data_IF_034293087230
#
_entry.id   IF_034293087230
#
_cell.length_a   1.000
_cell.length_b   1.000
_cell.length_c   1.000
_cell.angle_alpha   90.00
_cell.angle_beta   90.00
_cell.angle_gamma   90.00
#
_symmetry.space_group_name_H-M   'P 1'
#
loop_
_entity.id
_entity.type
_entity.pdbx_description
1 polymer ?
#
# COMPACT_ATOMS: atom_id res chain seq x y z
N UNK A 1 22.46 -18.59 50.06
CA UNK A 1 21.27 -18.45 50.10
C UNK A 1 20.67 -17.67 48.99
N UNK A 2 20.38 -18.34 47.87
CA UNK A 2 20.28 -17.48 46.38
C UNK A 2 18.53 -17.35 46.41
N UNK A 3 18.61 -16.43 46.55
CA UNK A 3 16.97 -16.08 46.13
C UNK A 3 16.84 -15.91 44.82
N UNK A 4 15.98 -16.92 43.93
CA UNK A 4 15.42 -16.87 42.31
C UNK A 4 14.40 -15.99 42.15
N UNK A 5 14.31 -14.88 41.77
CA UNK A 5 13.79 -13.98 41.77
C UNK A 5 13.00 -14.58 40.16
N UNK A 6 11.55 -15.40 40.20
CA UNK A 6 11.05 -15.50 39.09
C UNK A 6 10.16 -14.53 38.70
N UNK A 7 10.32 -14.40 37.64
CA UNK A 7 9.82 -13.39 36.62
C UNK A 7 8.70 -13.70 35.97
N UNK A 8 7.54 -14.08 36.17
CA UNK A 8 6.39 -14.79 35.64
C UNK A 8 5.36 -13.07 35.05
N UNK A 9 5.58 -13.49 33.84
CA UNK A 9 4.17 -13.32 32.80
C UNK A 9 3.42 -12.00 32.80
N UNK A 10 4.38 -11.09 32.61
CA UNK A 10 3.58 -10.01 31.82
C UNK A 10 2.82 -10.15 30.68
N UNK A 11 3.47 -11.30 29.60
CA UNK A 11 3.12 -11.12 28.08
C UNK A 11 1.59 -11.82 28.22
N UNK A 12 1.44 -12.72 29.34
CA UNK A 12 -0.09 -13.35 28.84
C UNK A 12 -1.03 -12.67 28.84
N UNK A 13 -1.44 -11.12 29.92
CA UNK A 13 -2.52 -10.53 29.44
C UNK A 13 -2.60 -9.44 28.67
N UNK A 14 -1.55 -9.47 27.89
CA UNK A 14 -1.53 -8.65 26.94
C UNK A 14 -2.15 -9.11 25.85
N UNK A 15 -1.92 -10.53 25.24
CA UNK A 15 -2.18 -10.60 24.24
C UNK A 15 -3.66 -11.55 24.55
N UNK A 16 -4.50 -11.75 25.94
CA UNK A 16 -5.73 -11.55 25.95
C UNK A 16 -6.77 -10.39 26.27
N UNK A 17 -5.71 -9.27 26.55
CA UNK A 17 -6.71 -7.79 26.16
C UNK A 17 -6.67 -7.32 24.56
N UNK A 18 -5.85 -7.68 24.00
CA UNK A 18 -5.57 -7.35 22.42
C UNK A 18 -6.63 -8.56 21.65
N UNK A 19 -6.94 -9.91 22.08
CA UNK A 19 -7.81 -10.48 21.45
C UNK A 19 -9.61 -10.56 21.70
N UNK A 20 -9.14 -9.78 22.81
CA UNK A 20 -10.96 -10.12 23.38
C UNK A 20 -11.38 -8.20 22.89
N UNK A 21 -10.73 -7.23 22.78
CA UNK A 21 -10.56 -6.08 21.66
C UNK A 21 -11.17 -6.16 20.48
N UNK A 22 -10.19 -7.11 19.71
CA UNK A 22 -10.61 -7.63 18.50
C UNK A 22 -11.83 -7.98 18.30
N UNK A 23 -12.01 -8.80 19.11
CA UNK A 23 -13.66 -9.48 18.78
C UNK A 23 -14.98 -8.66 19.23
N UNK A 24 -14.53 -7.26 19.91
CA UNK A 24 -15.72 -6.39 20.12
C UNK A 24 -15.66 -5.41 19.24
N UNK A 25 -15.02 -5.53 18.17
CA UNK A 25 -15.15 -3.87 17.09
C UNK A 25 -16.38 -4.26 16.16
N UNK A 26 -17.12 -3.36 16.17
CA UNK A 26 -18.23 -3.13 15.81
C UNK A 26 -17.98 -2.67 13.84
N UNK A 27 -16.63 -1.92 14.12
CA UNK A 27 -16.13 -1.52 12.35
C UNK A 27 -15.95 -3.16 11.43
N UNK A 28 -15.28 -3.42 12.10
CA UNK A 28 -14.70 -4.74 11.87
C UNK A 28 -15.76 -6.06 11.22
N UNK A 29 -16.79 -5.97 12.32
CA UNK A 29 -18.17 -6.84 12.19
C UNK A 29 -19.05 -6.46 11.16
N UNK A 30 -19.16 -4.93 10.77
CA UNK A 30 -19.81 -4.13 9.65
C UNK A 30 -19.04 -4.74 8.13
N UNK A 31 -17.68 -4.42 8.17
CA UNK A 31 -16.86 -5.29 7.11
C UNK A 31 -17.05 -6.18 7.24
N UNK A 32 -16.98 -7.47 7.77
CA UNK A 32 -17.19 -8.90 7.48
C UNK A 32 -18.77 -9.24 7.08
N UNK A 33 -19.89 -8.48 7.59
CA UNK A 33 -21.00 -8.46 7.03
C UNK A 33 -20.87 -8.13 5.54
N UNK A 34 -20.31 -7.70 5.43
CA UNK A 34 -20.66 -6.76 3.84
C UNK A 34 -19.97 -7.34 3.10
N UNK A 35 -18.41 -8.09 3.41
CA UNK A 35 -17.77 -8.88 2.56
C UNK A 35 -18.54 -10.24 2.23
N UNK A 36 -18.93 -10.75 3.36
CA UNK A 36 -20.57 -12.07 3.11
C UNK A 36 -21.59 -11.72 2.24
N UNK A 37 -22.39 -10.70 2.45
CA UNK A 37 -23.26 -10.07 1.23
C UNK A 37 -22.62 -10.35 -0.30
N UNK A 38 -21.08 -9.30 -0.42
CA UNK A 38 -20.41 -9.67 -1.65
C UNK A 38 -20.46 -10.46 -1.70
N UNK A 39 -19.97 -11.73 -1.24
CA UNK A 39 -19.23 -13.15 -2.00
C UNK A 39 -20.23 -13.51 -2.31
N UNK A 40 -21.58 -13.94 -1.38
CA UNK A 40 -22.68 -14.52 -1.43
C UNK A 40 -23.85 -13.86 -2.86
N UNK A 41 -23.82 -12.95 -3.32
CA UNK A 41 -24.20 -12.17 -4.22
C UNK A 41 -23.25 -12.46 -5.41
N UNK A 42 -22.31 -12.43 -5.52
CA UNK A 42 -21.42 -12.64 -6.10
C UNK A 42 -20.30 -13.98 -6.20
N UNK A 43 -21.16 -15.08 -6.59
CA UNK A 43 -20.44 -16.69 -6.33
C UNK A 43 -19.09 -16.82 -7.25
N UNK A 44 -17.94 -16.98 -6.99
CA UNK A 44 -16.78 -16.94 -7.91
C UNK A 44 -17.53 -18.48 -9.21
N UNK A 45 -17.08 -17.87 -10.26
CA UNK A 45 -16.93 -18.31 -11.53
C UNK A 45 -15.85 -18.40 -11.57
N UNK A 46 -14.57 -18.21 -11.29
CA UNK A 46 -13.22 -17.94 -11.95
C UNK A 46 -12.01 -17.86 -11.04
N UNK A 47 -11.04 -18.39 -11.54
CA UNK A 47 -9.86 -18.60 -10.96
C UNK A 47 -9.19 -17.04 -10.69
N UNK A 48 -8.44 -16.85 -9.65
CA UNK A 48 -7.63 -15.65 -9.58
C UNK A 48 -7.42 -14.74 -10.79
N UNK A 49 -7.47 -13.44 -11.01
CA UNK A 49 -6.65 -13.18 -11.93
C UNK A 49 -5.36 -12.74 -11.82
N UNK A 50 -4.30 -12.95 -12.54
CA UNK A 50 -3.00 -12.90 -12.01
C UNK A 50 -2.58 -11.05 -11.68
N UNK A 51 -3.90 -10.11 -12.62
CA UNK A 51 -3.02 -8.68 -11.77
C UNK A 51 -3.53 -8.54 -10.73
N UNK A 52 -4.64 -9.36 -10.14
CA UNK A 52 -5.44 -8.71 -8.70
C UNK A 52 -4.45 -9.89 -7.99
N UNK A 53 -3.39 -10.79 -7.89
CA UNK A 53 -2.53 -11.24 -7.28
C UNK A 53 -1.47 -9.98 -7.14
N UNK A 54 -0.71 -9.34 -8.18
CA UNK A 54 -0.17 -8.72 -7.83
C UNK A 54 -0.61 -7.40 -7.43
N UNK A 55 -1.60 -6.88 -7.56
CA UNK A 55 -2.44 -5.77 -6.81
C UNK A 55 -2.14 -6.21 -5.32
N UNK A 56 -2.69 -7.12 -5.07
CA UNK A 56 -3.01 -7.55 -3.31
C UNK A 56 -1.41 -7.55 -3.14
N UNK A 57 -0.12 -7.70 -3.60
CA UNK A 57 0.84 -7.04 -3.28
C UNK A 57 1.14 -5.82 -2.77
N UNK A 58 1.09 -4.91 -3.82
CA UNK A 58 0.87 -3.52 -3.88
C UNK A 58 0.17 -2.91 -2.96
N UNK A 59 -1.40 -3.43 -2.82
CA UNK A 59 -1.89 -2.50 -1.40
C UNK A 59 -1.15 -3.03 -0.18
N UNK A 60 -0.49 -4.50 0.12
CA UNK A 60 0.19 -4.76 1.18
C UNK A 60 1.09 -3.97 1.57
N UNK A 61 1.80 -3.96 0.05
CA UNK A 61 3.06 -2.96 0.56
C UNK A 61 2.82 -1.56 0.93
N UNK A 62 1.95 -1.01 0.00
CA UNK A 62 1.54 0.65 0.37
C UNK A 62 1.19 0.50 1.79
N UNK A 63 0.30 -0.42 2.33
CA UNK A 63 0.32 -0.25 3.90
C UNK A 63 1.18 -0.43 5.08
N UNK A 64 1.68 -0.98 4.59
CA UNK A 64 3.43 -1.66 5.14
C UNK A 64 4.36 -0.17 4.82
N UNK A 65 4.48 0.55 3.51
CA UNK A 65 5.14 1.09 3.48
C UNK A 65 4.47 2.72 4.31
N UNK A 66 3.33 3.02 4.49
CA UNK A 66 2.60 4.13 5.37
C UNK A 66 3.35 3.99 6.62
N UNK A 67 3.37 2.69 7.04
CA UNK A 67 3.44 2.39 9.05
C UNK A 67 5.39 2.51 9.13
N UNK A 68 5.93 2.40 8.39
CA UNK A 68 7.57 2.66 8.05
C UNK A 68 7.68 3.82 7.93
N UNK A 69 6.64 4.78 7.37
CA UNK A 69 6.98 6.19 6.55
C UNK A 69 6.14 7.24 8.24
N UNK A 70 5.69 6.53 9.07
CA UNK A 70 5.52 7.12 10.10
C UNK A 70 6.53 6.84 11.16
N UNK A 71 6.91 5.42 10.99
CA UNK A 71 8.50 5.36 12.25
C UNK A 71 9.85 5.94 11.50
N UNK A 72 9.46 6.28 10.32
CA UNK A 72 11.09 7.10 9.96
C UNK A 72 10.56 8.33 10.15
N UNK A 73 9.55 9.35 9.55
CA UNK A 73 9.08 10.52 9.94
C UNK A 73 9.45 11.01 11.91
N UNK A 74 8.64 9.88 12.56
CA UNK A 74 9.43 10.36 14.04
C UNK A 74 10.76 10.28 14.38
N UNK A 75 11.31 9.31 13.65
CA UNK A 75 13.05 9.24 13.77
C UNK A 75 13.67 10.65 13.46
N UNK A 76 13.25 10.95 12.41
CA UNK A 76 13.50 12.43 12.26
C UNK A 76 12.47 13.86 12.23
N UNK A 77 11.90 13.80 13.65
CA UNK A 77 11.36 14.74 14.19
C UNK A 77 10.49 15.41 13.30
N UNK A 78 10.13 14.97 12.17
CA UNK A 78 9.10 15.43 11.26
C UNK A 78 7.42 15.50 12.61
N UNK A 79 7.27 16.30 12.38
CA UNK A 79 6.08 16.01 13.35
C UNK A 79 4.70 15.50 12.35
N UNK A 80 4.55 14.55 13.75
CA UNK A 80 3.36 14.00 13.49
C UNK A 80 2.16 15.09 13.54
N UNK A 81 1.14 15.34 11.95
CA UNK A 81 0.07 16.43 12.30
C UNK A 81 0.30 17.49 11.60
N UNK A 82 1.69 17.46 10.68
CA UNK A 82 2.36 18.68 10.01
C UNK A 82 2.15 17.78 8.10
N UNK A 83 1.94 18.72 7.26
CA UNK A 83 2.51 18.55 5.71
C UNK A 83 3.43 17.64 5.86
N UNK A 84 4.72 18.16 6.75
CA UNK A 84 5.64 17.07 6.12
C UNK A 84 5.72 15.87 6.63
N UNK A 85 5.48 15.44 7.63
CA UNK A 85 5.24 13.99 8.04
C UNK A 85 3.94 13.20 6.93
N UNK A 86 3.11 13.84 6.54
CA UNK A 86 1.91 13.53 5.28
C UNK A 86 3.11 13.20 4.30
N UNK A 87 4.30 13.73 3.75
CA UNK A 87 4.64 13.44 2.61
C UNK A 87 5.56 12.13 2.43
N UNK A 88 6.06 12.32 3.73
CA UNK A 88 7.60 11.04 4.06
C UNK A 88 6.51 10.04 4.07
N UNK A 89 5.41 10.27 5.06
CA UNK A 89 4.18 8.84 5.06
C UNK A 89 3.93 8.58 3.48
N UNK A 90 3.69 9.61 2.92
CA UNK A 90 2.77 9.11 1.33
C UNK A 90 3.80 8.52 0.61
N UNK A 91 5.31 9.22 0.72
CA UNK A 91 6.28 8.91 -0.56
C UNK A 91 6.48 7.21 -0.06
N UNK A 92 6.66 6.63 1.36
CA UNK A 92 6.98 5.67 1.77
C UNK A 92 5.74 4.49 0.93
N UNK A 93 4.54 4.86 1.30
CA UNK A 93 3.34 4.15 0.97
C UNK A 93 3.46 4.24 -1.11
N UNK A 94 3.55 4.94 -1.67
CA UNK A 94 3.99 4.42 -3.15
C UNK A 94 5.41 3.88 -3.60
N UNK A 95 6.76 4.65 -2.76
CA UNK A 95 7.76 3.17 -3.19
C UNK A 95 7.17 1.77 -2.23
N UNK A 96 6.72 1.65 -1.41
CA UNK A 96 6.32 0.22 -0.70
C UNK A 96 5.39 -0.40 -1.50
N UNK A 97 4.08 0.38 -2.20
CA UNK A 97 3.74 -0.50 -3.20
C UNK A 97 3.91 -0.92 -4.43
N UNK A 98 4.67 0.08 -5.11
CA UNK A 98 5.36 -0.18 -6.46
C UNK A 98 6.59 -1.19 -6.13
N UNK A 99 7.31 -1.04 -5.50
CA UNK A 99 8.55 -2.15 -4.83
C UNK A 99 7.61 -3.81 -4.15
N UNK A 100 6.39 -3.61 -4.04
CA UNK A 100 6.15 -4.75 -4.35
C UNK A 100 5.36 -5.53 -5.12
N UNK A 101 4.53 -4.37 -6.23
CA UNK A 101 4.28 -4.95 -7.50
C UNK A 101 4.95 -5.39 -8.35
N UNK A 102 6.42 -4.64 -8.25
CA UNK A 102 7.88 -5.05 -9.31
C UNK A 102 8.25 -6.25 -8.63
N UNK A 103 8.50 -6.29 -7.13
CA UNK A 103 9.10 -7.40 -6.67
C UNK A 103 8.37 -8.89 -7.21
N UNK A 104 6.98 -8.51 -6.63
CA UNK A 104 5.70 -10.12 -7.57
C UNK A 104 6.21 -9.95 -9.20
N UNK A 105 6.09 -8.66 -9.49
CA UNK A 105 6.40 -9.42 -11.55
C UNK A 105 7.57 -9.67 -11.76
N UNK A 106 8.59 -9.13 -11.30
CA UNK A 106 9.66 -9.69 -11.37
C UNK A 106 10.09 -11.63 -10.98
N UNK A 107 9.67 -11.29 -9.93
CA UNK A 107 9.86 -12.98 -9.43
C UNK A 107 8.95 -13.97 -10.61
N UNK A 108 7.64 -13.91 -10.51
CA UNK A 108 6.45 -14.06 -11.38
C UNK A 108 7.23 -14.82 -13.02
N UNK A 109 7.88 -13.77 -13.31
CA UNK A 109 8.71 -13.72 -14.35
C UNK A 109 10.07 -14.39 -15.27
N UNK A 110 10.80 -14.73 -13.58
CA UNK A 110 12.13 -15.34 -13.50
C UNK A 110 12.91 -14.14 -13.92
N UNK A 111 12.63 -12.86 -13.55
CA UNK A 111 13.58 -11.82 -14.18
C UNK A 111 15.10 -11.61 -13.14
N UNK A 112 15.76 -10.89 -13.59
CA UNK A 112 16.97 -10.90 -12.65
C UNK A 112 17.37 -9.70 -12.62
N UNK A 113 16.77 -8.65 -12.57
CA UNK A 113 16.83 -7.09 -12.41
C UNK A 113 17.00 -7.13 -11.03
N UNK A 114 17.83 -6.34 -10.23
CA UNK A 114 17.83 -6.46 -9.04
C UNK A 114 16.69 -5.37 -8.32
N UNK A 115 15.88 -5.86 -7.26
CA UNK A 115 14.76 -4.80 -6.56
C UNK A 115 15.40 -3.57 -5.65
N UNK A 116 17.19 -3.77 -5.66
CA UNK A 116 18.07 -2.72 -5.15
C UNK A 116 17.86 -1.55 -6.37
N UNK A 117 18.10 -1.71 -7.50
CA UNK A 117 17.75 -0.59 -8.77
C UNK A 117 16.73 -0.13 -9.22
N UNK A 118 15.46 -1.12 -8.41
CA UNK A 118 13.79 -0.12 -8.61
C UNK A 118 13.95 0.65 -7.52
N UNK A 119 14.29 0.44 -6.12
CA UNK A 119 14.39 1.11 -5.50
C UNK A 119 15.53 2.53 -5.12
N UNK A 120 16.87 2.75 -5.99
CA UNK A 120 17.55 3.41 -5.85
C UNK A 120 16.53 4.70 -7.21
N UNK A 121 16.32 3.74 -8.45
CA UNK A 121 15.18 4.57 -9.30
C UNK A 121 14.11 5.37 -8.59
N UNK A 122 13.10 5.06 -7.85
CA UNK A 122 11.92 5.22 -7.11
C UNK A 122 12.55 6.73 -6.20
N UNK A 123 14.04 6.43 -5.22
CA UNK A 123 14.31 7.40 -4.48
C UNK A 123 15.04 8.52 -5.38
N UNK A 124 15.16 8.66 -6.77
CA UNK A 124 15.48 9.33 -7.67
C UNK A 124 14.43 10.27 -8.22
N UNK A 125 13.55 9.57 -8.81
CA UNK A 125 11.92 10.15 -9.19
C UNK A 125 11.70 11.00 -7.87
N UNK A 126 11.46 10.31 -6.82
CA UNK A 126 11.38 11.15 -5.41
C UNK A 126 11.59 12.42 -5.22
N UNK A 127 13.45 12.52 -5.01
CA UNK A 127 13.86 13.26 -4.62
C UNK A 127 13.99 14.57 -6.07
N UNK A 128 13.91 13.93 -6.98
CA UNK A 128 13.56 15.18 -8.43
C UNK A 128 12.18 16.15 -7.91
N UNK A 129 11.04 15.22 -7.75
CA UNK A 129 9.53 15.87 -7.25
C UNK A 129 9.84 16.41 -6.04
N UNK A 130 10.71 16.40 -5.09
CA UNK A 130 10.91 17.17 -4.24
C UNK A 130 11.75 18.44 -4.64
N UNK A 131 12.36 18.58 -5.94
CA UNK A 131 13.24 20.15 -6.00
C UNK A 131 12.30 20.74 -6.96
N UNK A 132 11.70 20.20 -7.72
CA UNK A 132 10.82 21.32 -8.06
C UNK A 132 9.38 20.55 -8.98
N UNK A 133 8.64 21.56 -8.50
CA UNK A 133 6.97 21.39 -8.74
C UNK A 133 6.57 20.69 -10.09
N UNK A 134 7.33 20.99 -11.19
CA UNK A 134 7.19 19.74 -12.22
C UNK A 134 8.25 18.85 -12.33
N UNK A 135 7.97 17.41 -12.56
CA UNK A 135 8.60 16.61 -13.08
C UNK A 135 8.08 15.98 -14.27
N UNK A 136 8.77 15.98 -14.83
CA UNK A 136 8.22 15.23 -16.69
C UNK A 136 8.58 13.88 -16.64
N UNK A 137 7.59 12.94 -17.23
CA UNK A 137 8.11 11.40 -16.88
C UNK A 137 7.15 11.17 -17.82
N UNK A 138 8.02 10.28 -18.76
CA UNK A 138 8.08 9.25 -19.61
C UNK A 138 6.22 8.31 -19.36
N UNK A 139 5.51 8.49 -19.80
CA UNK A 139 4.22 7.57 -19.59
C UNK A 139 4.09 6.90 -20.73
N UNK A 140 3.84 5.52 -21.09
CA UNK A 140 3.34 5.06 -22.24
C UNK A 140 2.14 5.49 -22.37
N UNK A 141 1.81 5.76 -23.67
CA UNK A 141 0.59 6.85 -24.52
C UNK A 141 -0.76 5.96 -24.13
N UNK A 142 -0.31 4.25 -23.82
CA UNK A 142 -1.83 3.45 -23.61
C UNK A 142 -2.66 3.81 -21.93
N UNK A 143 -1.38 4.42 -21.19
CA UNK A 143 -2.30 4.65 -19.88
C UNK A 143 -2.75 5.67 -19.93
N UNK A 144 -4.30 5.57 -19.92
CA UNK A 144 -5.08 6.26 -19.66
C UNK A 144 -6.02 5.87 -18.54
N UNK A 145 -5.94 6.41 -17.19
CA UNK A 145 -6.23 5.88 -15.84
C UNK A 145 -7.88 6.11 -16.04
N UNK A 146 -8.75 5.68 -15.81
CA UNK A 146 -10.20 5.81 -15.39
C UNK A 146 -10.20 7.13 -14.39
N UNK A 147 -10.90 8.10 -14.60
CA UNK A 147 -11.16 8.88 -13.68
C UNK A 147 -11.62 8.41 -12.54
N UNK A 148 -11.36 8.92 -11.09
CA UNK A 148 -11.59 7.79 -10.09
C UNK A 148 -12.38 8.78 -9.26
N UNK A 149 -13.81 8.58 -8.87
CA UNK A 149 -14.31 9.37 -8.03
C UNK A 149 -14.44 8.32 -6.75
N UNK A 150 -13.27 8.39 -5.74
CA UNK A 150 -13.59 8.19 -4.34
C UNK A 150 -13.74 9.58 -3.43
N UNK A 151 -14.62 9.45 -2.81
CA UNK A 151 -14.19 10.53 -2.06
C UNK A 151 -14.01 10.29 -0.39
N UNK A 152 -12.74 10.60 -0.21
CA UNK A 152 -11.62 10.59 0.45
C UNK A 152 -11.95 11.34 2.32
N UNK A 153 -12.39 11.12 3.08
CA UNK A 153 -12.42 11.96 4.17
C UNK A 153 -11.53 13.26 4.59
N UNK A 154 -12.00 14.14 5.32
CA UNK A 154 -11.37 15.50 5.43
C UNK A 154 -10.29 15.22 6.58
N UNK A 155 -9.13 15.58 5.76
CA UNK A 155 -7.39 15.31 6.16
C UNK A 155 -6.98 14.09 5.44
N UNK A 156 -7.77 13.49 4.65
CA UNK A 156 -7.10 12.04 3.88
C UNK A 156 -6.79 12.73 2.38
N UNK A 157 -7.10 13.55 2.02
CA UNK A 157 -7.42 13.87 0.54
C UNK A 157 -6.19 13.77 -0.43
N UNK A 158 -5.56 14.11 0.10
CA UNK A 158 -3.79 13.50 0.02
C UNK A 158 -3.73 12.11 -0.64
N UNK A 159 -4.32 11.55 0.03
CA UNK A 159 -4.11 9.83 0.05
C UNK A 159 -4.33 9.16 -1.25
N UNK A 160 -5.44 10.16 -2.30
CA UNK A 160 -6.19 9.76 -3.42
C UNK A 160 -4.49 9.82 -4.82
N UNK A 161 -3.78 10.23 -4.18
CA UNK A 161 -2.59 10.64 -5.19
C UNK A 161 -1.76 9.39 -5.06
N UNK A 162 -1.57 8.54 -3.81
CA UNK A 162 -0.95 7.36 -3.74
C UNK A 162 -0.94 6.22 -4.88
N UNK A 163 -2.34 6.02 -4.97
CA UNK A 163 -2.54 5.03 -6.48
C UNK A 163 -1.68 5.46 -7.71
N UNK A 164 -2.26 6.51 -8.09
CA UNK A 164 -1.88 7.45 -9.31
C UNK A 164 -0.28 7.36 -9.05
N UNK A 165 0.40 7.94 -8.53
CA UNK A 165 1.13 8.43 -8.30
C UNK A 165 2.56 6.75 -8.17
N UNK A 166 1.62 5.64 -7.45
CA UNK A 166 2.34 4.25 -7.42
C UNK A 166 2.76 4.13 -8.99
N UNK A 167 1.43 3.87 -9.84
CA UNK A 167 1.24 3.47 -11.18
C UNK A 167 2.41 4.65 -12.29
N UNK A 168 2.16 6.00 -11.44
CA UNK A 168 3.20 6.70 -12.73
C UNK A 168 4.56 6.10 -12.12
N UNK A 169 5.54 5.58 -10.75
CA UNK A 169 6.49 5.10 -10.99
C UNK A 169 6.52 3.78 -11.52
N UNK A 170 5.89 2.88 -11.51
CA UNK A 170 6.21 1.25 -11.86
C UNK A 170 6.21 2.19 -14.09
N UNK A 171 5.51 2.73 -14.13
CA UNK A 171 5.16 2.61 -15.69
C UNK A 171 7.07 3.58 -16.48
N UNK A 172 6.96 4.72 -15.41
CA UNK A 172 8.77 5.55 -15.84
C UNK A 172 9.85 4.76 -15.56
N UNK A 173 9.57 3.45 -14.97
CA UNK A 173 10.77 2.43 -14.56
C UNK A 173 10.61 1.73 -16.45
N UNK A 174 12.00 1.64 -16.62
CA UNK A 174 11.71 0.18 -17.65
C UNK A 174 11.54 -0.89 -17.58
N UNK A 175 10.97 -0.89 -16.29
CA UNK A 175 10.91 -2.66 -15.91
C UNK A 175 9.47 -2.82 -15.70
N UNK A 176 8.50 -1.75 -16.35
CA UNK A 176 6.79 -2.24 -16.80
C UNK A 176 6.84 -3.40 -17.29
N UNK A 177 5.84 -4.09 -17.51
CA UNK A 177 5.40 -5.38 -18.46
C UNK A 177 6.05 -5.03 -19.77
N UNK A 178 6.26 -5.96 -20.70
CA UNK A 178 6.45 -6.18 -22.15
C UNK A 178 4.91 -5.65 -23.11
N UNK A 179 4.29 -5.97 -22.46
CA UNK A 179 3.00 -5.75 -23.02
C UNK A 179 2.80 -4.12 -23.37
N UNK A 180 3.39 -3.17 -22.00
CA UNK A 180 3.51 -1.75 -21.68
C UNK A 180 4.21 -1.20 -22.56
N UNK A 181 5.17 -1.71 -22.76
CA UNK A 181 6.55 -1.74 -23.88
C UNK A 181 6.47 -1.19 -25.31
N UNK A 182 5.26 -2.33 -25.96
CA UNK A 182 5.39 -2.80 -27.41
C UNK A 182 4.53 -1.36 -28.18
N UNK A 183 4.10 -0.25 -27.87
CA UNK A 183 4.01 1.28 -28.26
C UNK A 183 4.67 2.46 -27.48
N UNK A 184 5.83 2.50 -27.91
CA UNK A 184 6.46 3.75 -27.86
C UNK A 184 6.76 4.59 -28.86
N UNK A 185 5.23 5.60 -29.18
CA UNK A 185 4.98 6.54 -29.21
C UNK A 185 5.31 7.77 -28.69
N UNK A 186 6.49 8.65 -28.96
CA UNK A 186 7.24 9.61 -28.21
C UNK A 186 6.46 10.90 -27.74
N UNK A 187 5.14 11.53 -26.93
CA UNK A 187 5.19 12.06 -27.12
C UNK A 187 5.35 12.32 -25.10
N UNK A 188 5.92 13.33 -24.72
CA UNK A 188 6.15 13.99 -23.46
C UNK A 188 4.63 14.22 -22.88
N UNK A 189 3.55 13.39 -22.26
CA UNK A 189 2.60 13.17 -21.27
C UNK A 189 3.28 14.00 -20.33
N UNK A 190 2.83 15.30 -19.71
CA UNK A 190 3.41 15.98 -18.71
C UNK A 190 2.38 15.12 -17.38
N UNK A 191 3.41 13.84 -16.67
CA UNK A 191 2.85 13.37 -15.90
C UNK A 191 2.84 13.68 -14.57
N UNK A 192 2.68 14.75 -14.22
CA UNK A 192 3.13 15.30 -12.74
C UNK A 192 2.73 14.07 -11.69
N UNK A 193 3.72 13.50 -10.91
CA UNK A 193 3.71 12.78 -9.62
C UNK A 193 3.18 14.07 -8.75
N UNK A 194 1.86 14.03 -8.19
CA UNK A 194 1.20 15.44 -7.09
C UNK A 194 1.97 15.81 -6.85
N UNK A 195 2.07 17.46 -6.63
CA UNK A 195 2.95 17.82 -5.86
C UNK A 195 3.05 16.82 -4.21
N UNK A 196 4.13 16.23 -3.71
CA UNK A 196 4.63 15.99 -2.23
C UNK A 196 4.17 17.65 -1.95
N UNK A 197 3.24 17.83 -1.62
CA UNK A 197 3.48 19.89 -0.73
C UNK A 197 3.96 19.31 0.92
N UNK A 198 5.03 19.57 0.87
CA UNK A 198 5.82 19.73 2.25
C UNK A 198 6.15 21.43 2.18
N UNK A 199 6.19 21.50 3.92
CA UNK A 199 6.67 22.94 4.25
C UNK A 199 8.56 22.28 4.88
N UNK A 200 8.71 20.73 4.85
CA UNK A 200 10.40 20.68 4.73
C UNK A 200 10.89 19.63 3.89
N UNK A 201 10.42 19.64 2.23
CA UNK A 201 10.89 19.24 1.75
C UNK A 201 12.80 18.50 1.96
N UNK A 202 13.48 19.42 2.87
CA UNK A 202 14.97 18.65 2.98
C UNK A 202 15.11 17.77 3.92
N UNK A 203 14.13 17.58 5.35
CA UNK A 203 13.85 16.48 6.02
C UNK A 203 13.09 15.69 5.50
N UNK A 204 12.37 15.41 4.67
CA UNK A 204 11.50 14.68 3.84
C UNK A 204 12.79 13.93 3.10
N UNK A 205 13.61 14.65 2.56
CA UNK A 205 14.70 13.67 1.34
C UNK A 205 15.71 12.87 2.82
N UNK A 206 15.89 13.49 3.61
CA UNK A 206 17.10 13.17 4.42
C UNK A 206 16.40 11.91 4.89
N UNK A 207 15.05 12.06 5.26
CA UNK A 207 14.87 10.85 5.75
C UNK A 207 14.28 9.28 5.14
N UNK A 208 13.34 9.83 3.56
CA UNK A 208 14.01 8.68 2.73
C UNK A 208 14.70 7.75 2.14
N UNK A 209 16.75 8.92 2.06
CA UNK A 209 17.74 8.64 1.94
C UNK A 209 18.07 7.97 3.35
N UNK A 210 17.55 7.77 4.27
CA UNK A 210 18.18 7.23 5.55
C UNK A 210 18.39 5.45 5.08
N UNK A 211 19.51 5.34 6.06
CA UNK A 211 19.74 3.57 6.40
C UNK A 211 18.53 3.12 6.45
N UNK A 212 18.04 3.74 8.03
CA UNK A 212 16.41 3.05 8.43
C UNK A 212 15.51 2.84 7.59
N UNK A 213 15.14 3.66 6.44
CA UNK A 213 13.90 3.76 5.38
C UNK A 213 14.54 2.43 4.67
N UNK A 214 16.18 2.21 4.04
CA UNK A 214 16.20 1.66 3.76
C UNK A 214 16.40 -0.16 4.39
N UNK A 215 16.60 0.13 5.87
CA UNK A 215 16.60 -1.18 6.09
C UNK A 215 14.47 -1.42 6.32
N UNK A 216 13.75 -0.74 6.84
CA UNK A 216 12.48 -0.74 6.83
C UNK A 216 11.98 -1.74 5.28
N UNK A 217 12.53 -0.46 4.18
CA UNK A 217 11.45 -1.28 2.73
C UNK A 217 12.51 -2.16 2.48
N UNK A 218 13.65 -2.81 3.09
CA UNK A 218 14.56 -4.53 2.26
C UNK A 218 13.50 -5.38 3.25
N UNK A 219 13.23 -4.86 4.54
CA UNK A 219 12.07 -5.76 5.17
C UNK A 219 10.75 -6.03 5.04
N UNK A 220 10.35 -5.38 4.38
CA UNK A 220 9.18 -5.25 3.70
C UNK A 220 9.05 -6.66 2.43
N UNK A 221 9.79 -6.21 1.62
CA UNK A 221 9.68 -6.63 0.51
C UNK A 221 10.33 -8.07 0.62
N UNK A 222 11.07 -8.29 1.64
CA UNK A 222 11.79 -9.43 2.10
C UNK A 222 10.89 -10.72 2.63
N UNK A 223 9.64 -9.82 3.68
CA UNK A 223 8.92 -10.56 4.32
C UNK A 223 7.55 -10.99 3.32
N UNK A 224 7.40 -9.89 2.01
CA UNK A 224 6.42 -10.25 0.81
C UNK A 224 6.85 -11.08 0.35
N UNK A 225 8.04 -11.74 -0.48
CA UNK A 225 8.72 -12.65 -0.66
C UNK A 225 8.28 -14.02 0.07
N UNK A 226 8.69 -14.09 1.46
CA UNK A 226 8.78 -15.10 2.45
C UNK A 226 7.47 -15.27 2.45
N UNK A 227 6.21 -14.57 2.10
CA UNK A 227 4.96 -14.91 2.63
C UNK A 227 4.32 -15.21 0.91
N UNK A 228 4.97 -15.44 -0.43
CA UNK A 228 4.49 -15.51 -0.98
C UNK A 228 4.46 -17.07 -1.81
N UNK A 229 3.71 -17.86 -1.58
CA UNK A 229 3.82 -19.07 -2.08
C UNK A 229 2.92 -19.05 -3.69
N UNK A 230 3.68 -20.13 -4.53
CA UNK A 230 3.00 -19.96 -6.00
C UNK A 230 2.25 -19.20 -6.35
N UNK A 231 3.36 -17.94 -6.47
CA UNK A 231 2.97 -16.42 -6.67
C UNK A 231 1.26 -15.92 -6.09
N UNK A 232 0.84 -16.47 -5.17
CA UNK A 232 0.07 -16.07 -4.08
C UNK A 232 0.19 -15.61 -2.68
N UNK A 233 -0.21 -14.58 -2.16
CA UNK A 233 0.28 -14.18 -1.11
C UNK A 233 -0.64 -14.27 0.29
N UNK A 234 0.41 -15.42 1.26
CA UNK A 234 -0.16 -15.54 2.55
C UNK A 234 0.01 -14.13 3.04
N UNK A 235 -1.27 -13.65 3.26
CA UNK A 235 -1.31 -12.50 3.65
C UNK A 235 -1.00 -12.54 5.60
N UNK A 236 -1.66 -13.42 6.15
CA UNK A 236 -2.22 -13.99 7.42
C UNK A 236 -0.49 -14.17 7.49
N UNK A 237 0.35 -14.93 7.04
CA UNK A 237 1.60 -15.53 6.93
C UNK A 237 2.44 -13.87 7.00
N UNK A 238 1.85 -12.87 6.42
CA UNK A 238 2.76 -11.78 6.07
C UNK A 238 2.73 -10.85 7.30
N UNK A 239 1.71 -10.45 7.58
CA UNK A 239 1.34 -9.68 9.21
C UNK A 239 1.91 -10.47 10.38
N UNK A 240 1.95 -11.49 10.45
CA UNK A 240 2.60 -12.44 11.47
C UNK A 240 4.19 -12.22 11.91
N UNK A 241 4.85 -11.93 10.38
CA UNK A 241 5.89 -11.75 10.66
C UNK A 241 6.49 -10.05 10.27
N UNK A 242 5.65 -9.23 9.84
CA UNK A 242 6.11 -8.08 9.84
C UNK A 242 4.41 -7.14 10.35
N UNK A 243 4.56 -7.57 11.52
CA UNK A 243 3.08 -6.53 12.67
C UNK A 243 3.28 -4.74 12.36
N UNK A 244 2.34 -4.00 12.12
CA UNK A 244 2.04 -2.87 11.89
C UNK A 244 2.37 -2.13 13.67
N UNK A 245 1.71 -2.69 14.51
CA UNK A 245 1.17 -2.24 15.92
C UNK A 245 -0.28 -2.01 16.01
N UNK A 246 -1.35 -2.30 14.78
CA UNK A 246 -2.15 -2.05 14.61
C UNK A 246 -2.84 -3.80 14.26
N UNK A 247 -3.38 -3.94 15.00
CA UNK A 247 -4.04 -5.68 14.52
C UNK A 247 -5.13 -5.12 14.29
N UNK A 248 -6.13 -3.81 14.39
CA UNK A 248 -7.34 -3.78 13.86
C UNK A 248 -7.21 -3.30 12.23
N UNK A 249 -6.15 -2.50 12.46
CA UNK A 249 -6.04 -1.99 10.49
C UNK A 249 -5.60 -3.30 9.96
N UNK A 250 -4.76 -4.06 10.48
CA UNK A 250 -4.52 -5.19 9.79
C UNK A 250 -5.25 -5.97 9.27
N UNK A 251 -6.41 -6.21 10.22
CA UNK A 251 -7.60 -7.33 9.97
C UNK A 251 -8.32 -6.57 8.92
N UNK A 252 -8.82 -4.85 9.03
CA UNK A 252 -9.60 -4.29 7.95
C UNK A 252 -9.17 -4.67 6.69
N UNK A 253 -7.79 -4.26 6.49
CA UNK A 253 -7.00 -4.55 5.26
C UNK A 253 -6.74 -5.84 4.83
N UNK A 254 -6.88 -7.06 5.24
CA UNK A 254 -7.13 -8.48 5.48
C UNK A 254 -8.58 -8.88 4.89
N UNK A 255 -9.12 -8.24 5.36
CA UNK A 255 -10.71 -8.08 5.08
C UNK A 255 -10.99 -7.58 3.48
N UNK A 256 -10.53 -6.47 3.44
CA UNK A 256 -10.83 -5.97 2.10
C UNK A 256 -10.08 -6.73 0.91
N UNK A 257 -9.10 -7.49 1.69
CA UNK A 257 -7.72 -8.14 0.15
C UNK A 257 -8.88 -9.64 0.14
N UNK A 258 -9.55 -10.15 1.12
CA UNK A 258 -10.10 -11.27 0.60
C UNK A 258 -10.99 -11.33 -0.19
N UNK A 259 -12.24 -9.82 0.11
CA UNK A 259 -12.96 -9.64 -1.21
C UNK A 259 -12.62 -9.27 -2.66
N UNK A 260 -11.24 -8.18 -2.71
CA UNK A 260 -10.80 -7.62 -3.64
C UNK A 260 -10.17 -8.72 -4.46
N UNK A 261 -9.88 -10.10 -4.30
CA UNK A 261 -8.74 -10.98 -4.57
C UNK A 261 -9.97 -11.62 -5.47
N UNK A 262 -11.11 -11.59 -4.90
CA UNK A 262 -12.24 -12.96 -5.29
C UNK A 262 -13.25 -11.98 -6.01
N UNK A 263 -13.72 -10.73 -5.91
CA UNK A 263 -15.10 -10.47 -6.65
C UNK A 263 -14.75 -9.43 -7.64
N UNK A 264 -14.07 -8.36 -7.23
CA UNK A 264 -13.98 -7.60 -8.39
C UNK A 264 -13.76 -8.09 -10.22
N UNK A 265 -14.64 -8.18 -10.72
CA UNK A 265 -14.80 -8.48 -12.03
C UNK A 265 -13.67 -6.68 -13.41
N UNK A 266 -14.20 -5.72 -12.47
CA UNK A 266 -13.44 -4.62 -13.15
C UNK A 266 -13.45 -3.22 -12.48
N UNK A 267 -12.74 -2.14 -12.82
CA UNK A 267 -12.37 -1.19 -11.96
C UNK A 267 -13.66 -0.69 -11.26
N UNK A 268 -14.87 -0.51 -11.71
CA UNK A 268 -15.94 0.01 -11.04
C UNK A 268 -16.64 -0.74 -10.21
N UNK A 269 -16.14 -1.95 -9.56
CA UNK A 269 -16.51 -2.71 -8.68
C UNK A 269 -15.38 -2.82 -8.04
N UNK A 270 -14.26 -2.37 -7.73
CA UNK A 270 -13.00 -1.90 -6.91
C UNK A 270 -14.01 -0.85 -6.77
N UNK A 271 -13.66 0.41 -6.96
CA UNK A 271 -14.05 1.45 -6.57
C UNK A 271 -15.43 2.08 -5.55
N UNK A 272 -16.28 0.57 -6.10
CA UNK A 272 -17.26 0.54 -5.03
C UNK A 272 -17.19 0.16 -4.21
N UNK A 273 -16.81 -1.11 -4.11
CA UNK A 273 -16.17 -1.82 -2.37
C UNK A 273 -15.09 -0.76 -1.72
N UNK A 274 -14.47 0.09 -2.03
CA UNK A 274 -13.43 0.92 -1.73
C UNK A 274 -14.52 1.68 -1.21
N UNK A 275 -15.29 2.83 -1.57
CA UNK A 275 -16.29 3.86 -1.12
C UNK A 275 -16.85 2.87 -0.03
N UNK A 276 -17.74 1.65 -0.28
CA UNK A 276 -18.59 1.30 0.96
C UNK A 276 -17.61 0.91 2.00
N UNK A 277 -15.68 0.27 1.85
CA UNK A 277 -15.11 0.46 3.51
C UNK A 277 -14.99 1.42 3.79
N UNK A 278 -14.47 2.68 3.00
CA UNK A 278 -14.48 4.31 3.47
C UNK A 278 -15.42 4.20 4.55
N UNK A 279 -16.55 4.17 3.92
CA UNK A 279 -18.18 4.45 4.41
C UNK A 279 -18.38 3.68 5.80
N UNK A 280 -18.00 2.99 5.90
CA UNK A 280 -17.82 1.60 7.01
C UNK A 280 -16.84 1.96 7.97
N UNK A 281 -15.65 2.89 7.68
CA UNK A 281 -14.48 2.64 8.38
C UNK A 281 -14.87 4.09 9.42
N UNK A 282 -15.60 5.14 8.22
CA UNK A 282 -16.13 6.26 9.17
C UNK A 282 -17.47 6.44 9.81
N UNK A 283 -17.96 5.46 9.87
CA UNK A 283 -19.02 5.32 10.57
C UNK A 283 -19.35 4.87 12.06
N UNK A 284 -18.07 4.89 12.31
CA UNK A 284 -18.80 4.11 13.85
C UNK A 284 -17.01 5.04 14.60
N UNK A 285 -15.67 5.57 14.17
CA UNK A 285 -15.18 6.22 14.59
C UNK A 285 -14.22 5.88 15.76
N UNK A 286 -13.55 4.08 15.21
CA UNK A 286 -12.99 3.21 16.05
C UNK A 286 -11.86 3.30 15.87
N UNK A 287 -11.42 3.47 14.08
CA UNK A 287 -10.17 3.57 13.90
C UNK A 287 -9.23 5.22 14.21
N UNK A 288 -8.16 5.62 14.29
CA UNK A 288 -7.53 6.62 14.81
C UNK A 288 -6.74 6.95 13.24
N UNK A 289 -6.57 8.40 13.31
CA UNK A 289 -5.82 9.04 11.94
C UNK A 289 -4.76 7.88 11.06
N UNK A 290 -3.72 7.51 11.94
CA UNK A 290 -3.12 6.71 11.71
C UNK A 290 -3.45 5.28 10.86
N UNK A 291 -3.90 4.27 11.35
CA UNK A 291 -4.97 3.43 11.16
C UNK A 291 -5.54 3.72 9.71
N UNK A 292 -6.37 4.46 9.64
CA UNK A 292 -6.85 5.37 8.40
C UNK A 292 -6.30 5.51 7.50
N UNK A 293 -5.25 6.34 7.49
CA UNK A 293 -3.79 6.80 6.60
C UNK A 293 -3.56 5.33 5.97
N UNK A 294 -3.54 4.30 7.13
CA UNK A 294 -2.57 2.95 6.37
C UNK A 294 -3.69 2.05 5.43
N UNK A 295 -4.79 2.20 5.89
CA UNK A 295 -6.08 1.39 4.93
C UNK A 295 -6.51 2.45 3.77
N UNK A 296 -6.17 3.61 3.92
CA UNK A 296 -6.27 3.92 2.94
C UNK A 296 -6.01 4.06 1.83
N UNK A 297 -4.28 4.28 1.92
CA UNK A 297 -3.64 4.27 1.47
C UNK A 297 -3.43 2.91 0.40
N UNK A 298 -4.09 1.71 1.20
CA UNK A 298 -3.83 0.55 0.41
C UNK A 298 -5.37 0.58 -0.64
N UNK A 299 -6.20 0.98 0.04
CA UNK A 299 -7.26 1.44 -0.80
C UNK A 299 -7.10 1.92 -2.14
N UNK A 300 -6.28 2.98 -1.99
CA UNK A 300 -5.74 4.14 -3.28
C UNK A 300 -5.29 3.25 -4.07
N UNK A 301 -4.33 2.63 -3.93
CA UNK A 301 -3.54 1.43 -4.77
C UNK A 301 -4.13 -0.21 -5.44
N UNK A 302 -5.45 -0.27 -4.39
CA UNK A 302 -5.97 -0.96 -5.06
C UNK A 302 -6.43 -0.70 -6.35
N UNK A 303 -7.65 0.89 -6.33
CA UNK A 303 -8.12 1.14 -7.60
C UNK A 303 -7.30 1.33 -9.08
N UNK A 304 -5.98 1.17 -8.62
CA UNK A 304 -5.11 1.97 -9.91
C UNK A 304 -3.88 0.92 -9.97
N UNK A 305 -3.57 0.16 -9.37
CA UNK A 305 -2.72 -1.08 -9.71
C UNK A 305 -3.17 -2.03 -10.38
N UNK A 306 -4.75 -2.49 -11.13
CA UNK A 306 -4.98 -3.72 -11.58
C UNK A 306 -4.82 -3.19 -12.74
N UNK A 307 -4.99 -1.73 -12.94
CA UNK A 307 -4.98 -1.18 -14.42
C UNK A 307 -3.70 -1.29 -15.38
N UNK A 308 -2.45 -1.23 -14.49
CA UNK A 308 -1.33 -2.03 -15.37
C UNK A 308 -0.81 -3.15 -15.74
N UNK A 309 -1.58 -3.86 -14.56
CA UNK A 309 -1.26 -5.38 -15.28
C UNK A 309 -2.17 -5.51 -16.37
N UNK A 310 -1.77 -6.84 -17.13
CA UNK A 310 -2.61 -7.34 -18.23
C UNK A 310 -3.65 -8.42 -17.91
N UNK A 311 -4.99 -8.29 -18.12
CA UNK A 311 -6.11 -9.07 -17.93
C UNK A 311 -7.02 -8.07 -17.13
N UNK A 312 -7.45 -7.24 -16.51
CA UNK A 312 -8.00 -6.35 -15.92
C UNK A 312 -8.52 -5.62 -16.98
N UNK A 313 -9.75 -5.35 -17.40
CA UNK A 313 -10.52 -4.85 -18.24
C UNK A 313 -11.80 -4.22 -17.54
#
# INVERSE_FOLDING_TARGET
>A
MLALVSCTSADADLSDTITVNQANSITLKKIQEYNQVMLLQHPQTRGTNGGLKIAAHDIVGAFSGINAGKAIAGLFGIATGGTGSAATIIGCGIIGGAAASYNCYRNNKGLTTKIEDFYKYSLNIINENLKSDTTNYYIPYMYNPKIIHVKLPKGFETLKDVGEAHNKLLLGSNYSSPSTRATVVRDPVDAKIPPILTLDKEKVKIALNSKDFKNQFDKIISNLDKSTIDGELDINGYFRKNPTGSVRAENAIKEYLKLFTTYPENVDDIIQITNDYINIIESNNEFNDDEKAMIYAGLMVSIYSPQIWDNFK
#
